data_IF_949539523621
#
_entry.id   IF_949539523621
#
_cell.length_a   1.000
_cell.length_b   1.000
_cell.length_c   1.000
_cell.angle_alpha   90.00
_cell.angle_beta   90.00
_cell.angle_gamma   90.00
#
_symmetry.space_group_name_H-M   'P 1'
#
loop_
_entity.id
_entity.type
_entity.pdbx_description
1 polymer ?
#
# COMPACT_ATOMS: atom_id res chain seq x y z
N UNK A 1 -32.25 -34.06 -12.55
CA UNK A 1 -32.66 -32.70 -11.69
C UNK A 1 -31.31 -31.70 -11.67
N UNK A 2 -30.06 -31.74 -12.50
CA UNK A 2 -29.00 -31.51 -12.58
C UNK A 2 -28.59 -30.35 -13.48
N UNK A 3 -29.06 -30.32 -14.31
CA UNK A 3 -29.37 -28.57 -15.50
C UNK A 3 -29.34 -28.02 -14.60
N UNK A 4 -30.57 -27.40 -13.73
CA UNK A 4 -30.77 -26.45 -13.51
C UNK A 4 -29.78 -25.93 -11.92
N UNK A 5 -28.96 -27.09 -11.19
CA UNK A 5 -28.06 -26.99 -10.55
C UNK A 5 -26.86 -25.97 -10.86
N UNK A 6 -26.86 -26.55 -11.68
CA UNK A 6 -25.46 -25.94 -13.43
C UNK A 6 -25.23 -24.94 -13.10
N UNK A 7 -26.64 -24.40 -13.78
CA UNK A 7 -26.46 -22.93 -14.28
C UNK A 7 -26.22 -21.95 -13.29
N UNK A 8 -27.37 -22.55 -11.81
CA UNK A 8 -27.22 -21.64 -10.71
C UNK A 8 -26.02 -21.77 -10.13
N UNK A 9 -25.12 -22.14 -10.59
CA UNK A 9 -23.79 -22.49 -9.64
C UNK A 9 -22.58 -21.61 -10.57
N UNK A 10 -23.13 -21.22 -11.67
CA UNK A 10 -22.07 -20.57 -12.67
C UNK A 10 -22.29 -19.18 -12.72
N UNK A 11 -23.98 -18.91 -12.26
CA UNK A 11 -24.07 -17.63 -12.00
C UNK A 11 -23.94 -16.60 -10.72
N UNK A 12 -24.15 -17.84 -9.68
CA UNK A 12 -23.02 -17.26 -8.45
C UNK A 12 -21.97 -16.97 -8.74
N UNK A 13 -21.00 -17.72 -9.11
CA UNK A 13 -19.75 -17.54 -9.72
C UNK A 13 -19.51 -16.12 -10.66
N UNK A 14 -20.78 -15.88 -11.44
CA UNK A 14 -20.13 -14.68 -12.35
C UNK A 14 -20.57 -13.55 -11.11
N UNK A 15 -21.17 -13.98 -10.71
CA UNK A 15 -22.04 -12.45 -9.43
C UNK A 15 -20.56 -12.03 -8.21
N UNK A 16 -20.25 -13.47 -7.63
CA UNK A 16 -18.92 -12.85 -6.87
C UNK A 16 -17.58 -11.97 -8.27
N UNK A 17 -17.27 -12.61 -9.09
CA UNK A 17 -16.67 -12.01 -10.13
C UNK A 17 -17.02 -10.47 -10.53
N UNK A 18 -18.13 -10.00 -10.93
CA UNK A 18 -18.32 -8.87 -10.92
C UNK A 18 -18.80 -7.80 -10.32
N UNK A 19 -19.11 -8.48 -8.69
CA UNK A 19 -19.42 -8.25 -7.40
C UNK A 19 -18.48 -7.30 -6.40
N UNK A 20 -17.26 -7.89 -6.63
CA UNK A 20 -16.03 -7.45 -6.43
C UNK A 20 -15.51 -6.10 -6.69
N UNK A 21 -16.01 -5.80 -7.55
CA UNK A 21 -15.64 -4.76 -8.58
C UNK A 21 -16.37 -3.45 -7.79
N UNK A 22 -17.22 -2.88 -7.16
CA UNK A 22 -17.75 -1.90 -6.08
C UNK A 22 -16.80 -1.35 -4.76
N UNK A 23 -15.70 -1.71 -5.26
CA UNK A 23 -14.20 -1.06 -4.90
C UNK A 23 -14.91 0.32 -4.29
N UNK A 24 -15.62 0.48 -3.60
CA UNK A 24 -15.46 2.52 -3.55
C UNK A 24 -14.58 3.24 -4.00
N UNK A 25 -14.78 4.06 -4.72
CA UNK A 25 -13.44 5.45 -4.88
C UNK A 25 -12.96 5.49 -3.50
N UNK A 26 -12.04 5.25 -3.48
CA UNK A 26 -10.69 5.44 -2.31
C UNK A 26 -10.62 7.30 -2.84
N UNK A 27 -11.57 7.88 -2.01
CA UNK A 27 -11.74 9.25 -1.92
C UNK A 27 -9.94 9.43 -2.30
N UNK A 28 -9.89 10.92 -3.31
CA UNK A 28 -8.53 11.19 -3.61
C UNK A 28 -8.16 11.97 -2.52
N UNK A 29 -7.39 11.63 -1.65
CA UNK A 29 -6.96 12.10 -0.42
C UNK A 29 -5.55 12.04 -0.62
N UNK A 30 -5.15 13.56 -0.67
CA UNK A 30 -3.67 13.53 -0.44
C UNK A 30 -3.24 13.75 0.67
N UNK A 31 -2.31 11.98 0.61
CA UNK A 31 -1.78 11.86 2.24
C UNK A 31 -0.53 12.83 1.82
N UNK A 32 0.05 12.83 3.69
CA UNK A 32 1.54 13.65 3.92
C UNK A 32 1.90 12.54 4.57
N UNK A 33 3.48 12.28 4.15
CA UNK A 33 4.59 12.03 5.05
C UNK A 33 5.92 12.68 4.99
N UNK A 34 5.98 13.06 6.85
CA UNK A 34 7.22 13.53 7.03
C UNK A 34 8.44 12.73 7.78
N UNK A 35 9.29 12.62 6.44
CA UNK A 35 10.52 11.37 6.84
C UNK A 35 11.86 12.40 7.82
N UNK A 36 12.18 12.16 8.98
CA UNK A 36 13.07 12.67 9.52
C UNK A 36 14.36 11.78 9.30
N UNK A 37 15.56 12.27 8.96
CA UNK A 37 16.91 10.97 8.98
C UNK A 37 17.16 11.73 10.28
N UNK A 38 17.69 11.25 11.12
CA UNK A 38 18.46 11.85 12.27
C UNK A 38 20.04 11.07 12.31
N UNK A 39 20.61 11.52 11.61
CA UNK A 39 22.36 11.02 11.12
C UNK A 39 23.68 11.68 12.87
N UNK A 40 23.09 12.71 12.87
CA UNK A 40 24.48 13.22 14.09
C UNK A 40 23.46 13.77 15.47
N UNK A 41 24.60 13.22 16.62
CA UNK A 41 24.22 13.64 18.06
C UNK A 41 25.01 14.41 18.38
N UNK A 42 25.42 15.63 18.11
CA UNK A 42 26.32 16.64 19.06
C UNK A 42 26.58 16.71 20.05
N UNK A 43 25.98 15.94 21.11
CA UNK A 43 25.61 15.74 22.49
C UNK A 43 26.22 14.18 23.02
N UNK A 44 26.68 13.62 22.08
CA UNK A 44 26.59 11.86 22.12
C UNK A 44 28.18 11.75 21.04
N UNK A 45 28.85 11.32 22.34
CA UNK A 45 30.39 10.43 21.31
C UNK A 45 29.67 8.71 21.12
N UNK A 46 30.35 8.90 19.68
CA UNK A 46 30.07 7.79 18.51
C UNK A 46 29.02 7.29 18.52
N UNK A 47 27.83 7.84 18.54
CA UNK A 47 26.68 7.99 18.18
C UNK A 47 25.91 8.17 17.22
N UNK A 48 27.11 8.72 15.83
CA UNK A 48 26.05 9.06 14.62
C UNK A 48 26.35 7.86 13.51
N UNK A 49 24.99 8.26 13.06
CA UNK A 49 24.77 6.92 12.33
C UNK A 49 24.56 7.43 10.70
N UNK A 50 25.10 6.27 9.94
CA UNK A 50 25.28 6.56 8.58
C UNK A 50 24.03 6.06 8.19
N UNK A 51 23.10 4.83 8.67
CA UNK A 51 22.07 4.33 7.86
C UNK A 51 20.83 5.62 7.84
N UNK A 52 20.71 6.48 8.47
CA UNK A 52 19.11 7.08 8.54
C UNK A 52 18.95 7.51 7.11
N UNK A 53 19.97 8.13 6.81
CA UNK A 53 19.70 9.12 5.66
C UNK A 53 19.36 8.59 4.32
N UNK A 54 20.03 7.03 4.11
CA UNK A 54 19.84 5.66 3.02
C UNK A 54 18.38 5.20 3.26
N UNK A 55 17.87 5.42 4.72
CA UNK A 55 16.48 4.61 4.82
C UNK A 55 15.58 5.65 4.66
N UNK A 56 15.78 7.04 4.72
CA UNK A 56 14.81 7.88 4.44
C UNK A 56 14.82 8.22 2.87
N UNK A 57 15.95 7.33 2.31
CA UNK A 57 15.75 7.95 0.72
C UNK A 57 14.84 6.59 0.08
N UNK A 58 14.92 5.46 0.81
CA UNK A 58 14.45 4.45 0.32
C UNK A 58 12.57 4.36 0.68
N UNK A 59 12.51 4.91 1.79
CA UNK A 59 10.84 5.00 2.26
C UNK A 59 10.51 5.78 1.26
N UNK A 60 11.30 7.01 1.08
CA UNK A 60 10.96 8.31 0.10
C UNK A 60 10.11 7.29 -1.31
N UNK A 61 11.47 6.34 -1.70
CA UNK A 61 11.00 5.63 -3.29
C UNK A 61 10.00 5.08 -2.73
N UNK A 62 9.92 4.09 -1.97
CA UNK A 62 9.12 3.16 -1.67
C UNK A 62 7.44 3.67 -1.45
N UNK A 63 7.49 5.26 -1.22
CA UNK A 63 5.99 5.83 -0.61
C UNK A 63 5.36 6.59 -1.84
N UNK A 64 6.24 7.32 -2.96
CA UNK A 64 6.34 7.50 -4.25
C UNK A 64 6.27 6.69 -5.05
N UNK A 65 6.63 5.59 -5.47
CA UNK A 65 6.96 5.16 -6.90
C UNK A 65 6.68 3.73 -6.70
N UNK A 66 7.15 2.97 -5.83
CA UNK A 66 7.57 1.16 -5.73
C UNK A 66 6.34 0.18 -4.86
N UNK A 67 5.39 1.29 -4.30
CA UNK A 67 4.56 0.40 -3.37
C UNK A 67 3.43 -0.05 -4.40
N UNK A 68 3.34 -1.17 -3.76
CA UNK A 68 2.52 -2.30 -4.42
C UNK A 68 1.24 -2.09 -4.39
N UNK A 69 0.63 -0.45 -3.74
CA UNK A 69 -0.51 -0.21 -3.59
C UNK A 69 -0.23 1.08 -3.32
N UNK A 70 -1.74 1.67 -3.67
CA UNK A 70 -2.13 3.08 -4.16
C UNK A 70 -1.97 4.01 -2.63
N UNK A 71 -1.20 4.88 -2.65
CA UNK A 71 -1.50 5.73 -1.39
C UNK A 71 -2.54 6.58 -1.70
N UNK A 72 -3.73 6.36 -1.81
CA UNK A 72 -4.92 7.21 -2.37
C UNK A 72 -4.49 7.87 -3.40
#
# INVERSE_FOLDING_TARGET
MDLVNSTRTLAAALALLTGGAMLSDAEARTNRAVLVAVTKYPNVQGADLVGPNNDAQLVREFLTTSAPVPFA
#
